data_IF_459461836117
#
_entry.id   IF_459461836117
#
_cell.length_a   1.000
_cell.length_b   1.000
_cell.length_c   1.000
_cell.angle_alpha   90.00
_cell.angle_beta   90.00
_cell.angle_gamma   90.00
#
_symmetry.space_group_name_H-M   'P 1'
#
loop_
_entity.id
_entity.type
_entity.pdbx_description
1 polymer ?
#
# COMPACT_ATOMS: atom_id res chain seq x y z
N UNK A 1 21.69 -58.06 33.28
CA UNK A 1 21.40 -57.41 31.82
C UNK A 1 21.30 -55.88 32.56
N UNK A 2 21.77 -54.92 31.41
CA UNK A 2 22.19 -53.84 31.45
C UNK A 2 20.99 -52.99 30.37
N UNK A 3 20.55 -52.52 31.27
CA UNK A 3 19.56 -51.63 30.51
C UNK A 3 19.68 -50.44 30.15
N UNK A 4 20.38 -50.16 28.72
CA UNK A 4 20.95 -48.81 27.91
C UNK A 4 20.25 -47.94 28.23
N UNK A 5 19.51 -47.13 28.94
CA UNK A 5 18.58 -46.01 28.64
C UNK A 5 19.15 -44.66 27.79
N UNK A 6 18.31 -44.83 26.47
CA UNK A 6 18.69 -44.00 25.38
C UNK A 6 17.66 -42.64 25.76
N UNK A 7 18.63 -41.87 26.39
CA UNK A 7 17.79 -40.15 26.04
C UNK A 7 17.54 -39.47 24.47
N UNK A 8 16.44 -39.86 24.44
CA UNK A 8 15.78 -38.95 23.26
C UNK A 8 15.63 -37.69 23.48
N UNK A 9 16.63 -36.97 23.01
CA UNK A 9 16.26 -35.54 23.13
C UNK A 9 15.24 -35.20 22.35
N UNK A 10 13.83 -34.72 22.95
CA UNK A 10 12.91 -33.91 22.11
C UNK A 10 12.93 -32.54 21.64
N UNK A 11 13.50 -32.74 20.35
CA UNK A 11 13.43 -31.38 19.69
C UNK A 11 12.06 -30.78 19.48
N UNK A 12 11.60 -30.10 20.49
CA UNK A 12 10.49 -29.45 20.54
C UNK A 12 10.35 -28.63 19.13
N UNK A 13 9.24 -28.76 18.34
CA UNK A 13 9.66 -27.66 17.36
C UNK A 13 9.31 -26.31 18.22
N UNK A 14 10.17 -25.21 17.56
CA UNK A 14 10.11 -23.72 17.74
C UNK A 14 8.97 -23.95 16.75
N UNK A 15 7.32 -23.36 17.46
CA UNK A 15 6.55 -23.04 16.74
C UNK A 15 6.91 -21.41 16.21
N UNK A 16 6.99 -21.39 15.41
CA UNK A 16 7.45 -19.71 14.46
C UNK A 16 6.16 -19.65 13.99
N UNK A 17 5.61 -18.36 14.65
CA UNK A 17 4.34 -17.12 15.05
C UNK A 17 4.49 -17.25 13.41
N UNK A 18 3.73 -17.64 12.41
CA UNK A 18 3.87 -17.21 10.74
C UNK A 18 2.70 -16.11 10.48
N UNK A 19 3.65 -15.06 10.45
CA UNK A 19 2.52 -13.62 10.62
C UNK A 19 1.88 -13.43 9.01
N UNK A 20 0.41 -14.53 8.92
CA UNK A 20 0.11 -14.99 7.60
C UNK A 20 -0.38 -13.46 7.29
N UNK A 21 -0.65 -12.91 5.76
CA UNK A 21 -1.57 -11.98 5.38
C UNK A 21 -2.82 -13.21 5.03
N UNK A 22 -3.78 -12.33 5.79
CA UNK A 22 -5.66 -13.26 5.60
C UNK A 22 -6.84 -12.27 5.03
N UNK A 23 -6.31 -11.26 4.94
CA UNK A 23 -6.77 -10.51 3.89
C UNK A 23 -6.20 -9.31 3.51
N UNK A 24 -5.97 -8.51 2.21
CA UNK A 24 -5.70 -7.32 1.70
C UNK A 24 -6.88 -6.26 1.40
N UNK A 25 -6.90 -4.67 1.89
CA UNK A 25 -8.09 -4.27 1.65
C UNK A 25 -7.83 -3.35 0.45
N UNK A 26 -6.81 -2.73 0.50
CA UNK A 26 -6.37 -1.92 -0.59
C UNK A 26 -5.02 -2.30 -1.03
N UNK A 27 -4.36 -1.34 -1.73
CA UNK A 27 -2.63 -1.14 -2.32
C UNK A 27 -2.12 -0.80 -0.87
N UNK A 28 -2.73 -0.45 -0.19
CA UNK A 28 -1.64 -0.03 1.33
C UNK A 28 -1.92 -0.78 2.58
N UNK A 29 -2.93 -1.44 2.50
CA UNK A 29 -4.01 -2.11 4.02
C UNK A 29 -3.72 -3.47 3.96
N UNK A 30 -3.57 -4.20 5.11
CA UNK A 30 -3.67 -5.24 4.89
C UNK A 30 -3.96 -6.34 6.35
N UNK A 31 -4.40 -7.05 6.43
CA UNK A 31 -4.58 -7.63 8.20
C UNK A 31 -3.83 -9.37 8.11
N UNK A 32 -3.08 -9.07 8.90
CA UNK A 32 -2.07 -10.23 9.35
C UNK A 32 -2.90 -11.03 10.43
N UNK A 33 -2.66 -11.82 10.38
CA UNK A 33 -2.99 -13.13 11.55
C UNK A 33 -2.11 -13.44 12.31
N UNK A 34 -1.87 -13.61 13.28
CA UNK A 34 -0.46 -13.98 14.05
C UNK A 34 -0.57 -14.29 15.86
N UNK A 35 -0.65 -15.67 15.58
CA UNK A 35 -1.47 -16.73 16.78
C UNK A 35 -2.93 -16.30 16.56
N UNK A 36 -3.46 -16.14 17.69
CA UNK A 36 -5.02 -15.98 18.11
C UNK A 36 -5.26 -14.52 17.24
N UNK A 37 -4.29 -13.68 17.49
CA UNK A 37 -5.01 -12.23 17.43
C UNK A 37 -4.93 -11.97 15.40
N UNK A 38 -5.55 -10.70 15.24
CA UNK A 38 -5.67 -10.29 13.90
C UNK A 38 -4.80 -8.40 13.86
N UNK A 39 -3.92 -8.38 12.98
CA UNK A 39 -3.06 -7.15 13.59
C UNK A 39 -3.38 -6.52 11.64
N UNK A 40 -4.21 -5.05 12.19
CA UNK A 40 -4.25 -4.50 11.02
C UNK A 40 -3.07 -3.23 10.44
N UNK A 41 -2.42 -3.86 9.02
CA UNK A 41 -1.25 -3.25 8.80
C UNK A 41 -1.85 -1.73 7.65
N UNK A 42 -1.10 -0.86 7.98
CA UNK A 42 -0.72 0.17 6.42
C UNK A 42 0.57 0.24 5.97
N UNK A 43 0.89 0.05 4.67
CA UNK A 43 2.50 0.12 4.72
C UNK A 43 2.76 2.10 4.91
N UNK A 44 3.78 1.89 5.80
CA UNK A 44 4.60 3.42 5.33
C UNK A 44 4.91 3.37 4.59
N UNK A 45 4.92 5.52 4.54
CA UNK A 45 5.68 5.84 3.45
C UNK A 45 5.13 6.35 2.02
N UNK A 46 3.97 5.46 1.78
CA UNK A 46 3.45 5.49 0.67
C UNK A 46 1.69 5.72 0.82
N UNK A 47 1.00 5.74 -0.37
CA UNK A 47 -0.70 6.28 -0.23
C UNK A 47 -0.88 5.24 -1.73
N UNK A 48 -1.97 4.05 -1.56
CA UNK A 48 -2.60 4.02 -3.07
C UNK A 48 -3.75 4.10 -3.10
N UNK A 49 -4.50 4.14 -3.61
CA UNK A 49 -5.75 4.20 -4.54
C UNK A 49 -6.72 3.66 -3.97
N UNK A 50 -7.79 4.52 -3.49
CA UNK A 50 -8.96 3.56 -2.71
C UNK A 50 -9.41 3.02 -3.64
N UNK A 51 -10.22 1.88 -2.31
CA UNK A 51 -10.36 0.67 -3.95
C UNK A 51 -11.65 0.83 -4.54
N UNK A 52 -12.28 1.98 -4.39
CA UNK A 52 -13.46 2.55 -5.16
C UNK A 52 -12.81 3.90 -6.30
N UNK A 53 -11.33 4.15 -6.02
CA UNK A 53 -10.41 5.05 -7.03
C UNK A 53 -10.51 3.85 -7.96
N UNK A 54 -10.11 4.99 -9.44
CA UNK A 54 -9.08 4.77 -10.53
C UNK A 54 -7.99 3.79 -9.85
N UNK A 55 -7.62 2.92 -10.22
CA UNK A 55 -6.60 2.24 -10.22
C UNK A 55 -6.68 1.06 -8.80
N UNK A 56 -7.89 1.34 -7.88
CA UNK A 56 -7.85 0.94 -6.48
C UNK A 56 -7.94 -0.70 -6.31
N UNK A 57 -8.80 -1.68 -7.36
CA UNK A 57 -8.87 -2.88 -7.66
C UNK A 57 -7.49 -3.40 -7.87
N UNK A 58 -6.78 -2.59 -9.27
CA UNK A 58 -5.49 -3.05 -9.63
C UNK A 58 -4.07 -3.17 -8.45
N UNK A 59 -4.29 -1.97 -7.70
CA UNK A 59 -3.16 -1.55 -6.34
C UNK A 59 -3.25 -2.65 -5.06
N UNK A 60 -4.60 -3.07 -5.30
CA UNK A 60 -5.29 -4.10 -4.35
C UNK A 60 -4.94 -5.74 -4.51
N UNK A 61 -4.79 -5.80 -6.13
CA UNK A 61 -4.55 -6.95 -6.30
C UNK A 61 -2.68 -7.35 -6.62
N UNK A 62 -2.29 -6.27 -6.79
CA UNK A 62 -0.74 -6.21 -6.79
C UNK A 62 -0.17 -6.17 -5.26
N UNK A 63 -0.46 -5.59 -4.62
CA UNK A 63 -0.33 -5.89 -2.74
C UNK A 63 -0.25 -7.55 -2.58
N UNK A 64 -1.76 -8.52 -3.16
CA UNK A 64 -1.96 -9.72 -3.17
C UNK A 64 -1.24 -10.32 -3.61
N UNK A 65 -0.71 -10.06 -4.76
CA UNK A 65 0.05 -10.86 -5.69
C UNK A 65 1.88 -10.78 -4.70
N UNK A 66 2.13 -10.18 -3.93
CA UNK A 66 3.52 -9.58 -3.48
C UNK A 66 3.20 -10.44 -1.85
N UNK A 67 2.13 -10.91 -1.12
CA UNK A 67 1.41 -10.62 0.41
C UNK A 67 0.82 -12.26 0.30
N UNK A 68 0.30 -12.12 -0.40
CA UNK A 68 -1.03 -13.04 0.19
C UNK A 68 -0.54 -14.76 0.30
N UNK A 69 -0.97 -15.39 1.57
CA UNK A 69 -0.47 -16.66 1.88
C UNK A 69 1.07 -16.73 2.22
N UNK A 70 2.21 -15.58 2.50
CA UNK A 70 3.38 -15.55 2.67
C UNK A 70 3.52 -15.03 4.24
N UNK A 71 4.82 -15.53 4.69
CA UNK A 71 5.10 -15.31 6.36
C UNK A 71 5.49 -13.55 5.72
N UNK A 72 5.01 -12.78 6.77
CA UNK A 72 5.74 -11.55 6.47
C UNK A 72 6.28 -10.93 8.04
N UNK A 73 7.61 -9.62 7.11
CA UNK A 73 8.08 -9.28 8.65
C UNK A 73 7.63 -7.89 8.41
N UNK A 74 7.42 -7.13 9.48
CA UNK A 74 7.42 -6.09 9.33
C UNK A 74 7.90 -5.15 10.65
N UNK A 75 8.30 -3.95 10.43
CA UNK A 75 8.59 -3.09 11.89
C UNK A 75 7.76 -1.90 11.44
N UNK A 76 7.20 -2.19 12.49
CA UNK A 76 6.23 -0.90 13.07
C UNK A 76 6.65 0.51 13.03
N UNK A 77 6.31 1.52 12.63
CA UNK A 77 6.93 2.88 13.48
C UNK A 77 5.58 3.84 14.04
N UNK A 78 4.27 3.50 13.53
CA UNK A 78 3.66 4.24 14.53
C UNK A 78 2.31 3.32 14.25
N UNK A 79 0.96 3.99 15.09
CA UNK A 79 -0.24 3.55 14.86
C UNK A 79 -0.92 4.40 14.16
N UNK A 80 -1.99 4.05 13.27
CA UNK A 80 -2.34 5.61 13.31
C UNK A 80 -3.80 5.53 13.95
N UNK A 81 -4.65 6.85 13.37
CA UNK A 81 -5.79 7.32 14.71
C UNK A 81 -7.40 5.67 14.24
N UNK A 82 -7.39 5.31 13.53
CA UNK A 82 -8.06 3.93 12.94
C UNK A 82 -7.43 2.68 13.47
N UNK A 83 -6.30 2.69 14.74
CA UNK A 83 -5.61 1.52 15.17
C UNK A 83 -5.26 0.63 14.07
N UNK A 84 -4.65 1.26 13.41
CA UNK A 84 -3.74 0.27 12.31
C UNK A 84 -2.57 0.56 12.83
N UNK A 85 -1.11 -0.12 12.66
CA UNK A 85 0.08 -0.42 12.61
C UNK A 85 0.90 0.42 11.19
N UNK A 86 1.15 1.32 11.29
CA UNK A 86 1.85 1.83 9.85
C UNK A 86 3.26 1.49 9.91
N UNK A 87 3.69 0.74 8.76
CA UNK A 87 4.66 -0.38 9.04
C UNK A 87 5.82 -0.37 7.91
N UNK A 88 6.69 -0.02 7.82
CA UNK A 88 7.79 -1.08 7.17
C UNK A 88 7.54 -2.76 6.79
N UNK A 89 6.90 -3.08 5.67
CA UNK A 89 6.53 -4.15 5.34
C UNK A 89 7.41 -5.18 4.13
N UNK A 90 7.56 -6.25 4.74
CA UNK A 90 8.63 -7.01 3.37
C UNK A 90 7.61 -8.54 3.58
N UNK A 91 7.06 -9.14 2.21
CA UNK A 91 6.74 -10.41 1.86
C UNK A 91 7.48 -10.91 1.04
N UNK A 92 7.89 -12.40 1.29
CA UNK A 92 9.05 -12.94 0.86
C UNK A 92 10.49 -12.59 0.65
N UNK A 93 10.73 -11.83 1.55
CA UNK A 93 12.12 -10.46 1.33
C UNK A 93 11.88 -9.35 0.39
N UNK A 94 10.96 -9.66 -0.11
CA UNK A 94 10.86 -8.17 -0.93
C UNK A 94 10.05 -7.13 -0.31
N UNK A 95 10.36 -5.92 -0.28
CA UNK A 95 9.84 -4.77 0.42
C UNK A 95 8.44 -4.07 -0.52
N UNK A 96 7.24 -4.58 0.43
CA UNK A 96 5.87 -4.14 -0.47
C UNK A 96 5.89 -3.21 -0.91
N UNK A 97 6.26 -1.84 -0.05
CA UNK A 97 5.50 -0.57 -0.28
C UNK A 97 6.75 0.38 -1.28
N UNK A 98 7.90 -0.32 -1.36
CA UNK A 98 9.03 0.05 -2.45
C UNK A 98 8.61 -0.41 -3.82
N UNK A 99 7.89 -2.09 -3.78
CA UNK A 99 7.71 -3.03 -4.70
C UNK A 99 6.12 -2.27 -5.61
N UNK A 100 5.38 -1.54 -4.49
CA UNK A 100 4.07 -0.91 -4.92
C UNK A 100 4.13 0.58 -5.91
N UNK A 101 5.29 1.08 -5.07
CA UNK A 101 5.70 2.25 -6.31
C UNK A 101 6.58 2.17 -7.37
N UNK A 102 7.22 1.18 -7.39
CA UNK A 102 7.71 0.73 -8.77
C UNK A 102 6.84 0.09 -9.93
N UNK A 103 5.62 -0.30 -9.42
CA UNK A 103 5.09 -1.18 -10.14
C UNK A 103 3.66 0.12 -10.27
N UNK A 104 3.64 1.13 -10.13
CA UNK A 104 3.12 2.65 -10.25
C UNK A 104 1.88 2.36 -9.72
N UNK A 105 1.50 1.62 -8.12
CA UNK A 105 0.16 1.49 -7.69
C UNK A 105 0.08 2.26 -6.41
N UNK A 106 0.81 3.05 -6.00
CA UNK A 106 0.89 4.07 -5.24
C UNK A 106 1.82 5.26 -5.43
N UNK A 107 1.51 6.46 -4.37
CA UNK A 107 1.86 7.54 -4.63
C UNK A 107 3.20 7.22 -3.36
N UNK A 108 3.95 8.33 -3.50
CA UNK A 108 4.82 8.33 -2.11
C UNK A 108 4.10 9.05 -1.67
N UNK A 109 4.48 9.29 0.09
CA UNK A 109 3.85 10.19 1.36
C UNK A 109 4.80 11.28 1.33
N UNK A 110 4.41 12.69 2.09
CA UNK A 110 5.44 13.74 2.31
C UNK A 110 6.42 13.03 3.00
N UNK A 111 6.35 12.39 4.11
CA UNK A 111 7.39 11.52 4.70
C UNK A 111 8.33 10.97 3.91
N UNK A 112 7.85 9.77 3.39
CA UNK A 112 8.78 9.33 1.97
C UNK A 112 10.33 9.93 2.21
N UNK A 113 11.25 8.58 1.89
CA UNK A 113 12.93 9.21 1.91
C UNK A 113 13.05 9.14 0.19
N UNK A 114 14.56 10.11 -0.24
CA UNK A 114 14.75 10.55 -1.46
C UNK A 114 14.33 9.41 -2.60
N UNK A 115 14.93 8.26 -2.28
CA UNK A 115 15.18 6.95 -2.70
C UNK A 115 13.63 6.46 -3.23
N UNK A 116 12.12 5.86 -2.78
CA UNK A 116 11.41 6.08 -2.93
C UNK A 116 10.73 6.94 -3.62
N UNK A 117 10.78 8.17 -3.96
CA UNK A 117 10.70 9.64 -4.49
C UNK A 117 11.09 9.63 -5.77
N UNK A 118 12.16 9.10 -5.83
CA UNK A 118 13.03 9.27 -7.18
C UNK A 118 11.99 7.45 -8.08
N UNK A 119 12.10 6.22 -7.13
CA UNK A 119 11.29 5.31 -7.87
C UNK A 119 9.92 5.85 -8.33
N UNK A 120 9.34 6.62 -7.58
CA UNK A 120 8.16 7.29 -8.15
C UNK A 120 8.08 7.74 -9.21
N UNK A 121 8.68 8.89 -9.29
CA UNK A 121 9.46 10.07 -10.84
C UNK A 121 9.60 9.12 -11.86
N UNK A 122 11.05 7.94 -11.82
CA UNK A 122 10.85 6.72 -12.77
C UNK A 122 9.27 6.31 -13.28
N UNK A 123 8.33 5.61 -12.10
CA UNK A 123 7.25 5.24 -12.18
C UNK A 123 6.17 6.19 -13.55
N UNK A 124 6.58 7.32 -12.74
CA UNK A 124 5.65 8.32 -13.69
C UNK A 124 6.12 8.47 -14.98
N UNK A 125 7.67 9.15 -15.03
CA UNK A 125 8.55 9.13 -16.62
C UNK A 125 7.94 7.98 -17.80
N UNK A 126 7.84 6.84 -16.81
CA UNK A 126 7.47 5.34 -17.82
C UNK A 126 6.28 5.21 -18.24
N UNK A 127 4.95 5.67 -17.42
CA UNK A 127 3.99 5.91 -17.56
C UNK A 127 3.28 4.86 -16.87
N UNK A 128 4.06 3.97 -15.65
CA UNK A 128 3.76 2.76 -15.23
C UNK A 128 2.29 2.95 -14.06
N UNK A 129 1.34 1.87 -14.62
CA UNK A 129 0.41 1.42 -13.98
C UNK A 129 -1.09 2.65 -13.94
N UNK A 130 -0.83 3.30 -12.65
CA UNK A 130 -1.75 4.62 -12.70
C UNK A 130 -1.20 5.61 -13.44
N UNK A 131 0.10 5.41 -13.33
CA UNK A 131 0.60 7.12 -14.38
C UNK A 131 0.35 6.27 -15.92
N UNK A 132 -0.36 5.51 -16.09
CA UNK A 132 -0.54 5.52 -18.06
C UNK A 132 -1.93 6.70 -17.60
N UNK A 133 -2.91 6.99 -16.80
CA UNK A 133 -3.35 7.95 -17.12
C UNK A 133 -3.24 9.08 -17.18
N UNK A 134 -4.37 10.31 -17.90
CA UNK A 134 -3.43 11.38 -18.31
C UNK A 134 -3.90 12.31 -16.96
N UNK A 135 -4.57 11.90 -16.16
CA UNK A 135 -4.96 13.13 -14.55
C UNK A 135 -5.11 11.99 -13.91
N UNK A 136 -3.90 11.08 -13.03
CA UNK A 136 -4.26 10.41 -11.86
C UNK A 136 -4.32 11.43 -10.56
N UNK A 137 -5.74 10.91 -9.86
CA UNK A 137 -5.89 11.74 -8.58
C UNK A 137 -5.14 10.67 -7.15
N UNK A 138 -4.74 11.47 -6.53
CA UNK A 138 -4.44 11.19 -5.41
C UNK A 138 -4.92 10.43 -4.28
N UNK A 139 -4.59 9.74 -3.60
CA UNK A 139 -5.45 9.14 -2.78
C UNK A 139 -6.41 9.82 -1.38
N UNK A 140 -5.23 11.16 -1.13
CA UNK A 140 -5.66 11.90 -0.20
C UNK A 140 -6.54 12.97 -0.90
N UNK A 141 -6.19 13.30 -2.10
CA UNK A 141 -7.03 14.41 -2.50
C UNK A 141 -8.47 13.55 -3.17
N UNK A 142 -8.65 12.44 -3.73
CA UNK A 142 -10.09 11.55 -3.58
C UNK A 142 -10.74 11.48 -2.44
N UNK A 143 -10.22 11.45 -1.12
CA UNK A 143 -10.65 11.11 0.20
C UNK A 143 -11.62 12.36 0.61
N UNK A 144 -11.11 13.19 -0.22
CA UNK A 144 -11.83 15.00 0.78
C UNK A 144 -12.82 15.34 -0.48
N UNK A 145 -13.26 14.43 -1.35
CA UNK A 145 -14.15 14.48 -2.24
C UNK A 145 -13.97 15.09 -3.28
N UNK A 146 -12.76 15.45 -4.10
CA UNK A 146 -12.40 15.56 -5.13
C UNK A 146 -13.11 15.13 -6.32
N UNK A 147 -14.00 15.34 -6.45
CA UNK A 147 -15.42 14.80 -7.20
C UNK A 147 -14.93 13.93 -8.08
N UNK A 148 -15.74 12.75 -8.42
CA UNK A 148 -16.11 12.15 -9.51
C UNK A 148 -15.84 13.37 -11.22
N UNK A 149 -14.88 13.55 -11.32
CA UNK A 149 -14.39 14.47 -12.31
C UNK A 149 -14.46 15.91 -11.23
N UNK A 150 -12.80 16.75 -11.33
CA UNK A 150 -13.67 17.83 -11.53
C UNK A 150 -14.14 18.30 -13.13
N UNK A 151 -14.90 18.32 -12.93
CA UNK A 151 -15.80 18.72 -14.67
C UNK A 151 -15.45 19.73 -14.87
N UNK A 152 -14.99 19.27 -16.27
CA UNK A 152 -13.70 20.78 -16.72
C UNK A 152 -15.44 21.33 -17.65
N UNK A 153 -15.23 22.33 -16.99
CA UNK A 153 -15.96 23.96 -17.14
C UNK A 153 -15.14 24.45 -18.08
N UNK A 154 -16.29 24.60 -19.28
CA UNK A 154 -15.82 26.48 -19.86
C UNK A 154 -16.79 27.64 -19.69
N UNK A 155 -15.44 28.49 -19.10
CA UNK A 155 -15.71 29.89 -18.98
C UNK A 155 -16.17 30.65 -19.66
N UNK A 156 -16.77 31.56 -19.34
CA UNK A 156 -17.66 32.98 -20.55
C UNK A 156 -16.65 33.26 -21.56
N UNK A 157 -15.22 32.88 -21.62
CA UNK A 157 -14.64 33.12 -22.96
C UNK A 157 -13.69 32.06 -23.34
N UNK A 158 -14.48 30.58 -23.46
CA UNK A 158 -13.89 29.66 -23.60
C UNK A 158 -13.05 29.13 -23.17
N UNK A 159 -12.28 29.68 -22.08
CA UNK A 159 -11.08 29.04 -21.21
C UNK A 159 -11.87 27.96 -20.41
N UNK A 160 -11.14 26.42 -20.57
CA UNK A 160 -11.37 25.32 -19.60
C UNK A 160 -10.63 25.83 -18.00
N UNK A 161 -11.57 25.29 -17.33
CA UNK A 161 -11.00 25.38 -15.98
C UNK A 161 -11.76 24.26 -14.46
N UNK A 162 -11.22 23.97 -13.98
CA UNK A 162 -11.48 22.93 -12.62
C UNK A 162 -11.61 23.43 -11.18
N UNK A 163 -12.44 22.45 -10.58
CA UNK A 163 -12.15 22.95 -9.06
C UNK A 163 -11.76 21.91 -8.14
N UNK A 164 -10.77 22.76 -8.31
CA UNK A 164 -9.47 21.52 -7.08
C UNK A 164 -9.39 22.05 -5.48
N UNK A 165 -10.05 21.39 -4.55
CA UNK A 165 -9.91 21.84 -3.35
C UNK A 165 -10.48 23.00 -2.92
N UNK A 166 -12.06 23.50 -3.22
CA UNK A 166 -11.95 25.18 -3.15
C UNK A 166 -11.85 26.25 -4.30
N UNK A 167 -10.87 25.68 -4.91
CA UNK A 167 -10.44 26.91 -5.74
C UNK A 167 -10.24 26.40 -7.51
N UNK A 168 -10.18 27.81 -8.11
CA UNK A 168 -10.68 27.64 -9.65
C UNK A 168 -8.53 27.34 -9.93
N UNK A 169 -8.66 26.47 -10.98
CA UNK A 169 -7.51 25.94 -11.79
C UNK A 169 -7.92 26.17 -13.32
N UNK A 170 -6.70 26.43 -13.66
CA UNK A 170 -6.88 26.93 -15.23
C UNK A 170 -6.68 25.45 -16.27
N UNK A 171 -7.00 24.90 -16.91
CA UNK A 171 -6.16 24.06 -17.80
C UNK A 171 -6.36 22.76 -17.23
N UNK A 172 -7.96 22.63 -17.98
CA UNK A 172 -8.46 20.89 -18.03
C UNK A 172 -8.67 20.44 -19.54
#
# INVERSE_FOLDING_TARGET
>A
MRILLATFLLLAPLAAYAHQVVSVADGDSMTLQVGRNRIKLRLADIDAPEIRQAFGPQARQSLHQLCAGTDVQYNTRATDRFGRSVAAVRCNGIDAGRAQVERGMAWTSARSNRELKALEAIARNKRTGLWSAPNPVPPWRFRHGASRGAACHVGPRGGRYQWIGGRKAYGC
#
